data_IF_864249491588
#
_entry.id   IF_864249491588
#
_cell.length_a   1.000
_cell.length_b   1.000
_cell.length_c   1.000
_cell.angle_alpha   90.00
_cell.angle_beta   90.00
_cell.angle_gamma   90.00
#
_symmetry.space_group_name_H-M   'P 1'
#
loop_
_entity.id
_entity.type
_entity.pdbx_description
1 polymer ?
#
# COMPACT_ATOMS: atom_id res chain seq x y z
N UNK A 1 56.98 -0.42 42.09
CA UNK A 1 55.67 -0.57 42.70
C UNK A 1 54.98 0.37 42.55
N UNK A 2 53.94 0.97 41.30
CA UNK A 2 53.25 1.95 41.17
C UNK A 2 52.32 1.90 42.52
N UNK A 3 52.22 2.55 43.32
CA UNK A 3 51.22 3.18 44.44
C UNK A 3 50.04 3.75 43.78
N UNK A 4 48.68 3.31 43.77
CA UNK A 4 47.72 4.25 43.71
C UNK A 4 47.42 4.99 44.57
N UNK A 5 47.52 6.32 44.21
CA UNK A 5 46.93 7.51 45.26
C UNK A 5 45.67 7.77 45.66
N UNK A 6 44.89 7.63 44.73
CA UNK A 6 43.43 7.69 45.08
C UNK A 6 42.74 7.62 44.10
N UNK A 7 40.97 7.30 44.42
CA UNK A 7 39.75 7.58 43.54
C UNK A 7 39.03 8.17 43.75
N UNK A 8 38.38 9.33 43.07
CA UNK A 8 37.25 9.93 43.00
C UNK A 8 35.95 8.61 42.07
N UNK A 9 34.71 9.04 42.78
CA UNK A 9 33.69 8.63 42.38
C UNK A 9 32.57 9.61 42.30
N UNK A 10 31.73 10.12 40.75
CA UNK A 10 31.21 11.35 40.85
C UNK A 10 29.82 10.09 40.66
N UNK A 11 28.32 10.72 41.44
CA UNK A 11 27.35 10.02 41.00
C UNK A 11 26.66 10.60 40.47
N UNK A 12 25.91 10.71 39.36
CA UNK A 12 24.93 11.70 38.78
C UNK A 12 23.69 11.13 38.34
N UNK A 13 22.50 11.74 38.92
CA UNK A 13 21.20 11.49 38.66
C UNK A 13 20.59 11.91 37.59
N UNK A 14 20.12 10.34 37.30
CA UNK A 14 19.78 10.41 35.72
C UNK A 14 18.53 9.93 35.47
N UNK A 15 17.81 9.69 36.47
CA UNK A 15 16.50 9.60 36.64
C UNK A 15 15.56 10.07 35.48
N UNK A 16 15.51 12.04 35.90
CA UNK A 16 14.63 12.61 34.92
C UNK A 16 14.95 12.26 33.60
N UNK A 17 16.61 12.06 33.16
CA UNK A 17 16.88 11.40 31.73
C UNK A 17 15.83 10.15 31.27
N UNK A 18 16.22 9.07 31.98
CA UNK A 18 15.41 8.10 31.89
C UNK A 18 14.00 7.97 31.78
N UNK A 19 13.37 8.82 32.61
CA UNK A 19 11.75 8.56 32.54
C UNK A 19 11.77 9.73 31.45
N UNK A 20 12.14 10.47 31.16
CA UNK A 20 11.69 11.37 29.66
C UNK A 20 12.26 10.72 27.97
N UNK A 21 13.69 9.76 28.64
CA UNK A 21 13.77 8.54 27.08
C UNK A 21 12.19 7.54 27.02
N UNK A 22 12.22 6.78 28.07
CA UNK A 22 11.42 6.24 28.60
C UNK A 22 9.54 6.73 28.02
N UNK A 23 9.09 7.87 28.47
CA UNK A 23 8.04 8.14 27.60
C UNK A 23 8.08 8.93 26.23
N UNK A 24 9.25 8.65 26.07
CA UNK A 24 9.87 9.20 24.02
C UNK A 24 9.37 8.09 23.31
N UNK A 25 10.06 6.86 23.72
CA UNK A 25 10.01 5.86 23.09
C UNK A 25 8.44 4.67 23.23
N UNK A 26 8.04 5.13 24.43
CA UNK A 26 6.36 5.03 24.39
C UNK A 26 5.94 5.51 23.39
N UNK A 27 5.77 6.98 23.57
CA UNK A 27 5.10 7.58 22.22
C UNK A 27 5.54 7.25 20.88
N UNK A 28 7.08 7.14 20.92
CA UNK A 28 6.90 6.42 19.36
C UNK A 28 6.16 5.43 18.73
N UNK A 29 6.15 4.44 20.18
CA UNK A 29 5.14 2.98 19.59
C UNK A 29 3.60 3.83 19.47
N UNK A 30 3.04 4.30 20.38
CA UNK A 30 1.34 4.57 20.15
C UNK A 30 1.61 5.82 19.08
N UNK A 31 1.96 6.42 18.55
CA UNK A 31 2.38 6.93 17.15
C UNK A 31 2.64 5.97 15.83
N UNK A 32 3.10 4.82 16.15
CA UNK A 32 3.37 4.28 15.09
C UNK A 32 1.83 3.43 14.75
N UNK A 33 1.48 2.87 16.52
CA UNK A 33 0.29 2.19 16.17
C UNK A 33 -1.01 3.19 15.30
N UNK A 34 -0.80 4.66 15.97
CA UNK A 34 -1.69 4.87 15.50
C UNK A 34 -2.47 5.41 13.82
N UNK A 35 -0.72 5.80 13.61
CA UNK A 35 -0.37 5.61 12.11
C UNK A 35 -0.73 3.79 11.12
N UNK A 36 -0.45 2.97 11.96
CA UNK A 36 -0.70 1.57 11.07
C UNK A 36 -2.50 1.54 11.28
N UNK A 37 -3.11 1.94 12.27
CA UNK A 37 -4.61 2.37 12.19
C UNK A 37 -5.28 2.51 11.26
N UNK A 38 -4.51 4.27 10.98
CA UNK A 38 -5.38 5.03 10.19
C UNK A 38 -4.66 4.45 8.39
N UNK A 39 -3.55 3.88 8.41
CA UNK A 39 -3.27 3.34 7.15
C UNK A 39 -4.34 2.38 6.90
N UNK A 40 -4.79 1.31 7.95
CA UNK A 40 -6.52 0.50 7.34
C UNK A 40 -6.92 0.86 7.38
N UNK A 41 -7.26 1.48 7.83
CA UNK A 41 -8.98 2.54 7.44
C UNK A 41 -8.50 3.15 6.24
N UNK A 42 -7.80 3.44 5.39
CA UNK A 42 -7.58 3.89 4.58
C UNK A 42 -7.66 3.24 3.21
N UNK A 43 -7.37 2.01 4.16
CA UNK A 43 -7.57 1.14 3.24
C UNK A 43 -9.07 0.15 2.54
N UNK A 44 -9.72 0.66 3.10
CA UNK A 44 -11.29 -0.25 3.03
C UNK A 44 -11.75 1.33 1.71
N UNK A 45 -11.55 0.59 0.47
CA UNK A 45 -12.31 1.57 -0.30
C UNK A 45 -13.59 1.69 -0.62
N UNK A 46 -15.01 1.62 -0.49
CA UNK A 46 -16.36 2.05 -0.27
C UNK A 46 -16.88 1.78 -1.89
N UNK A 47 -17.02 0.62 -2.11
CA UNK A 47 -17.43 0.42 -3.60
C UNK A 47 -19.07 0.20 -4.17
N UNK A 48 -19.40 0.75 -5.24
CA UNK A 48 -20.93 0.30 -5.35
C UNK A 48 -21.14 -0.95 -5.75
N UNK A 49 -22.11 -1.80 -4.96
CA UNK A 49 -22.25 -3.45 -5.68
C UNK A 49 -22.31 -3.53 -6.94
N UNK A 50 -23.58 -2.44 -7.48
CA UNK A 50 -23.78 -2.98 -8.84
C UNK A 50 -22.52 -2.35 -9.77
N UNK A 51 -22.44 -1.11 -10.07
CA UNK A 51 -21.65 -0.29 -10.98
C UNK A 51 -19.96 -0.61 -10.65
N UNK A 52 -19.51 -1.38 -9.55
CA UNK A 52 -18.65 -0.94 -9.10
C UNK A 52 -17.47 0.68 -8.98
N UNK A 53 -17.98 1.92 -8.83
CA UNK A 53 -17.50 3.31 -8.98
C UNK A 53 -17.24 2.86 -7.51
N UNK A 54 -16.51 4.07 -7.00
CA UNK A 54 -15.36 4.21 -5.61
C UNK A 54 -16.31 5.54 -5.23
N UNK A 55 -16.82 5.50 -4.12
CA UNK A 55 -17.25 7.03 -3.80
C UNK A 55 -16.13 7.39 -2.66
N UNK A 56 -15.86 8.43 -2.85
CA UNK A 56 -14.62 9.27 -2.62
C UNK A 56 -15.23 10.34 -1.09
N UNK A 57 -14.32 10.69 -0.29
CA UNK A 57 -13.94 11.30 1.04
C UNK A 57 -15.31 12.38 1.42
N UNK A 58 -15.64 13.01 0.03
CA UNK A 58 -16.52 14.00 -0.52
C UNK A 58 -17.74 13.46 -1.10
N UNK A 59 -17.87 12.11 -1.25
CA UNK A 59 -19.30 11.54 -1.26
C UNK A 59 -19.72 11.47 -3.03
N UNK A 60 -18.86 11.73 -3.45
CA UNK A 60 -18.73 11.52 -5.06
C UNK A 60 -18.42 9.70 -5.71
N UNK A 61 -18.97 9.35 -6.44
CA UNK A 61 -18.67 8.16 -7.12
C UNK A 61 -17.47 8.33 -8.29
N UNK A 62 -17.04 8.33 -8.32
CA UNK A 62 -15.58 7.62 -9.81
C UNK A 62 -15.25 6.61 -10.00
N UNK A 63 -15.03 6.77 -11.21
CA UNK A 63 -14.31 5.29 -11.84
C UNK A 63 -13.48 4.99 -11.43
N UNK A 64 -13.33 4.05 -11.75
CA UNK A 64 -11.97 2.91 -10.57
C UNK A 64 -11.07 3.40 -11.14
N UNK A 65 -10.21 3.53 -12.35
CA UNK A 65 -9.50 3.75 -13.11
C UNK A 65 -8.92 5.45 -12.84
N UNK A 66 -9.93 6.26 -12.50
CA UNK A 66 -9.59 7.69 -12.17
C UNK A 66 -9.45 7.79 -10.69
N UNK A 67 -9.74 6.90 -10.04
CA UNK A 67 -9.73 7.12 -8.56
C UNK A 67 -8.21 6.54 -7.86
N UNK A 68 -8.19 5.59 -8.40
CA UNK A 68 -6.63 4.91 -8.31
C UNK A 68 -5.57 5.65 -9.04
N UNK A 69 -6.04 6.39 -10.59
CA UNK A 69 -5.12 7.10 -11.10
C UNK A 69 -4.84 8.47 -9.95
N UNK A 70 -5.36 9.24 -9.19
CA UNK A 70 -5.63 9.82 -8.58
C UNK A 70 -4.60 9.59 -7.04
N UNK A 71 -5.05 8.43 -6.63
CA UNK A 71 -4.81 8.74 -5.35
C UNK A 71 -3.65 7.23 -5.33
N UNK A 72 -3.19 7.32 -6.46
CA UNK A 72 -1.79 6.32 -6.66
C UNK A 72 -0.53 6.85 -7.59
N UNK A 73 0.32 6.32 -7.58
CA UNK A 73 1.03 6.49 -9.17
C UNK A 73 1.05 5.14 -10.46
N UNK A 74 0.14 4.78 -9.88
CA UNK A 74 -0.42 3.99 -11.28
C UNK A 74 -1.06 4.57 -11.86
N UNK A 75 -0.21 4.00 -13.68
CA UNK A 75 -1.15 4.41 -14.84
C UNK A 75 -1.18 2.90 -15.30
N UNK A 76 -2.31 3.13 -15.98
CA UNK A 76 -3.50 2.79 -16.50
C UNK A 76 -3.36 1.99 -18.52
N UNK A 77 -2.86 1.19 -18.77
CA UNK A 77 -2.42 0.76 -19.94
C UNK A 77 -4.20 0.31 -20.86
N UNK A 78 -4.55 0.25 -22.23
CA UNK A 78 -5.50 -0.44 -22.28
C UNK A 78 -5.47 -1.83 -23.25
N UNK A 79 -5.73 -3.26 -22.78
CA UNK A 79 -5.16 -4.26 -22.94
C UNK A 79 -6.59 -4.72 -23.78
N UNK A 80 -6.77 -5.81 -24.07
CA UNK A 80 -7.75 -7.16 -24.19
C UNK A 80 -7.63 -8.29 -24.13
N UNK A 81 -7.92 -9.07 -23.09
CA UNK A 81 -7.36 -10.86 -22.84
C UNK A 81 -7.94 -11.35 -23.50
N UNK A 82 -7.53 -12.84 -23.60
CA UNK A 82 -7.79 -13.43 -24.51
C UNK A 82 -9.51 -13.98 -24.30
N UNK A 83 -10.06 -13.71 -23.00
CA UNK A 83 -11.70 -14.17 -23.06
C UNK A 83 -12.76 -13.17 -23.52
N UNK A 84 -12.18 -11.90 -23.32
CA UNK A 84 -12.65 -10.89 -23.85
C UNK A 84 -13.10 -10.87 -25.42
N UNK A 85 -11.62 -11.39 -25.78
CA UNK A 85 -11.47 -11.16 -27.44
C UNK A 85 -12.29 -12.53 -28.31
N UNK A 86 -11.82 -13.34 -27.51
CA UNK A 86 -13.17 -14.91 -27.93
C UNK A 86 -14.59 -14.25 -27.83
N UNK A 87 -14.91 -13.61 -26.61
CA UNK A 87 -16.36 -13.48 -26.71
C UNK A 87 -16.94 -12.73 -27.64
N UNK A 88 -15.78 -11.66 -28.42
CA UNK A 88 -16.19 -10.54 -29.12
C UNK A 88 -15.99 -10.88 -30.66
N UNK A 89 -15.29 -11.88 -31.11
CA UNK A 89 -14.26 -12.44 -32.28
C UNK A 89 -14.35 -13.81 -32.67
N UNK A 90 -14.80 -14.81 -31.61
CA UNK A 90 -14.84 -15.95 -31.77
C UNK A 90 -16.02 -16.71 -32.71
N UNK A 91 -16.95 -16.06 -32.92
CA UNK A 91 -17.33 -16.30 -34.41
C UNK A 91 -16.53 -15.77 -35.51
N UNK A 92 -15.55 -14.72 -35.69
CA UNK A 92 -15.37 -14.34 -36.92
C UNK A 92 -14.48 -15.51 -37.32
N UNK A 93 -14.33 -15.21 -38.81
CA UNK A 93 -13.05 -16.63 -39.74
C UNK A 93 -12.40 -16.06 -39.71
N UNK A 94 -11.65 -14.79 -39.54
CA UNK A 94 -10.27 -14.09 -39.48
C UNK A 94 -9.62 -14.63 -38.08
N UNK A 95 -10.69 -14.19 -37.17
CA UNK A 95 -10.19 -14.26 -35.60
C UNK A 95 -9.88 -15.86 -35.38
N UNK A 96 -10.52 -16.93 -36.07
CA UNK A 96 -9.89 -18.22 -35.88
C UNK A 96 -9.00 -18.49 -36.38
N UNK A 97 -8.52 -18.40 -37.89
CA UNK A 97 -7.59 -19.08 -38.33
C UNK A 97 -6.68 -18.14 -38.20
N UNK A 98 -6.76 -16.94 -37.70
CA UNK A 98 -5.17 -16.28 -36.42
C UNK A 98 -4.95 -17.03 -35.31
N UNK A 99 -5.96 -17.73 -34.59
CA UNK A 99 -5.71 -18.89 -33.85
C UNK A 99 -5.17 -19.77 -33.85
N UNK A 100 -5.64 -20.46 -35.05
CA UNK A 100 -5.17 -21.91 -35.92
C UNK A 100 -3.41 -21.55 -36.05
N UNK A 101 -3.04 -20.37 -36.70
CA UNK A 101 -1.68 -20.00 -36.90
C UNK A 101 -0.95 -19.58 -36.08
N UNK A 102 -1.20 -19.35 -34.56
CA UNK A 102 -0.61 -19.36 -33.68
C UNK A 102 -0.23 -20.67 -32.61
N UNK A 103 -1.20 -21.68 -32.42
CA UNK A 103 -1.29 -23.02 -32.43
C UNK A 103 -0.07 -23.40 -32.84
N UNK A 104 0.22 -23.83 -34.88
CA UNK A 104 1.54 -23.96 -34.97
C UNK A 104 2.11 -23.54 -34.93
N UNK A 105 2.60 -22.61 -34.20
CA UNK A 105 3.87 -21.85 -33.78
C UNK A 105 4.59 -21.81 -32.97
N UNK A 106 3.51 -22.65 -31.99
CA UNK A 106 4.29 -23.78 -30.72
C UNK A 106 4.66 -25.08 -30.50
#
# INVERSE_FOLDING_TARGET
DEQIIGRVWSFRDITERELAQKKRESLIVDLKKALDEVKTLQGILPICSHCKQIRDDKGYWNKIETYIGEHSQAEFSHGMCPDCSDKLYGDEDWYTEMKKEDELKE
#
